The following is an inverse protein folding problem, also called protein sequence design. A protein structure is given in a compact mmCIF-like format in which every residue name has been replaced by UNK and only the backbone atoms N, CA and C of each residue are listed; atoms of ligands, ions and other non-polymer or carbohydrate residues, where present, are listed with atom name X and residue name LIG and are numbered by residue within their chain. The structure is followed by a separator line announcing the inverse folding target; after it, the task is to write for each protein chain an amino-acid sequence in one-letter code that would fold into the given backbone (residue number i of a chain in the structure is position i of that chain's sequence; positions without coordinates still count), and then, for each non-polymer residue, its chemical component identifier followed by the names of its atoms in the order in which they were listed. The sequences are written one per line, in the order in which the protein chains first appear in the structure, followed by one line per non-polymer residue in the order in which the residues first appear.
data_IF_399322300402
#
_entry.id   IF_399322300402
#
_cell.length_a   1.000
_cell.length_b   1.000
_cell.length_c   1.000
_cell.angle_alpha   90.00
_cell.angle_beta   90.00
_cell.angle_gamma   90.00
#
_symmetry.space_group_name_H-M   'P 1'
#
loop_
_entity.id
_entity.type
_entity.pdbx_description
1 polymer ?
#
# COMPACT_ATOMS: atom_id res chain seq x y z
N UNK A 1 12.38 -8.45 0.50
CA UNK A 1 13.77 -8.87 1.15
C UNK A 1 15.42 -9.80 0.43
N UNK A 2 14.28 -10.21 -0.67
CA UNK A 2 14.83 -11.73 -1.77
C UNK A 2 15.09 -10.28 -2.62
N UNK A 3 14.80 -9.20 -3.66
CA UNK A 3 15.41 -8.52 -3.98
C UNK A 3 16.86 -7.81 -4.05
N UNK A 4 16.07 -7.66 -2.39
CA UNK A 4 17.54 -6.62 -1.79
C UNK A 4 18.66 -7.25 -1.56
N UNK A 5 18.34 -8.62 -1.02
CA UNK A 5 19.83 -9.62 -1.11
C UNK A 5 20.08 -9.57 -2.48
N UNK A 6 19.39 -9.98 -3.69
CA UNK A 6 19.96 -10.15 -5.40
C UNK A 6 20.63 -8.80 -5.82
N UNK A 7 20.36 -7.23 -5.29
CA UNK A 7 21.11 -6.11 -5.20
C UNK A 7 22.28 -6.19 -5.06
N UNK A 8 22.14 -6.38 -3.40
CA UNK A 8 23.23 -6.37 -2.95
C UNK A 8 24.09 -7.64 -3.38
N UNK A 9 23.90 -8.67 -3.54
CA UNK A 9 24.61 -9.42 -4.26
C UNK A 9 25.25 -9.28 -5.68
N UNK A 10 25.43 -8.04 -6.17
CA UNK A 10 25.55 -7.87 -7.42
C UNK A 10 25.17 -8.62 -8.72
N UNK A 11 23.80 -9.33 -8.46
CA UNK A 11 23.13 -10.29 -9.23
C UNK A 11 23.87 -11.50 -9.30
N UNK A 12 24.24 -11.95 -8.26
CA UNK A 12 24.84 -13.42 -8.00
C UNK A 12 23.77 -14.55 -7.11
N UNK A 13 23.18 -15.13 -8.38
CA UNK A 13 21.57 -16.20 -8.08
C UNK A 13 22.34 -16.83 -7.11
N UNK A 14 23.57 -17.24 -6.66
CA UNK A 14 23.94 -18.43 -5.71
C UNK A 14 23.26 -18.30 -4.71
N UNK A 15 23.41 -17.08 -4.10
CA UNK A 15 22.79 -16.71 -2.99
C UNK A 15 21.02 -16.94 -2.63
N UNK A 16 20.80 -17.26 -3.77
CA UNK A 16 19.00 -17.43 -3.05
C UNK A 16 19.13 -18.90 -2.73
N UNK A 17 20.11 -19.74 -2.26
CA UNK A 17 20.55 -20.85 -1.89
C UNK A 17 21.08 -21.03 -0.25
N UNK A 18 21.42 -19.64 -0.10
CA UNK A 18 21.68 -19.18 1.21
C UNK A 18 20.53 -19.16 2.43
N UNK A 19 20.66 -19.89 3.56
CA UNK A 19 19.91 -20.34 4.42
C UNK A 19 18.55 -19.33 4.54
N UNK A 20 19.04 -18.01 5.07
CA UNK A 20 18.12 -16.96 5.38
C UNK A 20 16.87 -16.65 3.62
N UNK A 21 17.46 -16.96 2.42
CA UNK A 21 16.83 -16.42 1.95
C UNK A 21 16.13 -17.85 1.12
N UNK A 22 16.82 -19.22 1.29
CA UNK A 22 15.63 -20.73 1.11
C UNK A 22 14.15 -20.25 1.98
N UNK A 23 14.33 -19.94 3.05
CA UNK A 23 13.47 -19.91 3.98
C UNK A 23 12.03 -18.83 3.46
N UNK A 24 12.59 -18.09 3.03
CA UNK A 24 11.22 -16.69 1.86
C UNK A 24 10.86 -18.06 0.84
N UNK A 25 11.73 -17.90 0.29
CA UNK A 25 11.55 -19.27 -1.34
C UNK A 25 10.45 -20.31 -0.97
N UNK A 26 10.95 -20.76 0.28
CA UNK A 26 10.19 -22.67 0.37
C UNK A 26 8.88 -22.11 1.11
N UNK A 27 8.72 -20.93 2.25
CA UNK A 27 7.29 -20.45 2.38
C UNK A 27 6.18 -20.22 0.86
N UNK A 28 7.26 -19.03 -0.14
CA UNK A 28 6.06 -18.56 -1.67
C UNK A 28 6.04 -20.09 -2.49
N UNK A 29 6.44 -20.97 -2.22
CA UNK A 29 6.65 -22.04 -2.75
C UNK A 29 5.46 -23.30 -2.47
N UNK A 30 5.38 -23.43 -1.01
CA UNK A 30 4.21 -24.15 -0.24
C UNK A 30 3.04 -23.22 -0.42
N UNK A 31 2.78 -21.77 -0.68
CA UNK A 31 1.92 -21.56 -0.69
C UNK A 31 1.56 -21.26 -1.79
N UNK A 32 1.91 -21.47 -3.16
CA UNK A 32 1.54 -21.98 -4.61
C UNK A 32 1.25 -23.73 -4.76
N UNK A 33 2.08 -24.34 -3.88
CA UNK A 33 1.61 -25.63 -3.73
C UNK A 33 0.37 -26.09 -2.83
N UNK A 34 0.36 -25.45 -2.39
CA UNK A 34 -1.32 -25.53 -1.61
C UNK A 34 -2.23 -25.07 -2.13
N UNK A 35 -2.19 -24.16 -2.81
CA UNK A 35 -3.19 -23.68 -3.82
C UNK A 35 -3.75 -24.95 -5.44
N UNK A 36 -2.73 -25.41 -5.76
CA UNK A 36 -2.39 -25.91 -6.78
C UNK A 36 -3.10 -27.72 -6.43
N UNK A 37 -2.77 -28.22 -5.12
CA UNK A 37 -3.13 -29.12 -4.35
C UNK A 37 -4.29 -28.98 -4.59
N UNK A 38 -5.50 -27.73 -3.45
CA UNK A 38 -6.21 -27.63 -3.11
C UNK A 38 -7.40 -27.50 -4.54
N UNK A 39 -6.93 -27.13 -5.60
CA UNK A 39 -7.65 -27.00 -7.10
C UNK A 39 -7.76 -28.68 -7.67
N UNK A 40 -6.52 -29.59 -7.38
CA UNK A 40 -6.62 -30.83 -7.60
C UNK A 40 -6.84 -31.82 -6.76
N UNK A 41 -7.27 -31.48 -5.61
CA UNK A 41 -8.27 -32.35 -4.85
C UNK A 41 -9.79 -32.15 -4.92
N UNK A 42 -10.36 -30.66 -5.82
CA UNK A 42 -11.82 -30.09 -5.86
C UNK A 42 -12.16 -30.72 -7.14
N UNK A 43 -11.23 -30.74 -8.35
CA UNK A 43 -11.47 -31.47 -9.41
C UNK A 43 -11.36 -33.16 -9.26
N UNK A 44 -10.35 -33.77 -8.58
CA UNK A 44 -10.74 -35.65 -8.47
C UNK A 44 -12.15 -35.74 -7.71
N UNK A 45 -13.32 -34.47 -6.63
CA UNK A 45 -13.80 -35.06 -6.12
C UNK A 45 -14.99 -34.36 -6.69
N UNK A 46 -15.00 -33.77 -7.74
CA UNK A 46 -16.53 -33.19 -8.34
C UNK A 46 -16.45 -33.45 -9.75
N UNK A 47 -15.45 -34.17 -9.74
CA UNK A 47 -15.39 -34.30 -11.70
C UNK A 47 -15.32 -33.04 -12.44
N UNK A 48 -15.90 -31.37 -12.14
CA UNK A 48 -16.17 -30.46 -13.58
C UNK A 48 -14.32 -30.12 -13.39
N UNK A 49 -14.47 -29.96 -14.74
CA UNK A 49 -13.38 -29.24 -15.27
C UNK A 49 -13.47 -27.57 -15.32
N UNK A 50 -13.95 -26.89 -14.56
CA UNK A 50 -13.90 -25.57 -14.17
C UNK A 50 -12.96 -25.37 -13.15
N UNK A 51 -13.09 -26.63 -12.05
CA UNK A 51 -12.04 -26.32 -10.98
C UNK A 51 -10.40 -25.97 -11.13
N UNK A 52 -10.32 -26.65 -12.56
CA UNK A 52 -8.98 -26.46 -12.87
C UNK A 52 -8.34 -25.04 -13.01
N UNK A 53 -9.68 -24.60 -13.79
CA UNK A 53 -9.90 -23.12 -14.58
C UNK A 53 -9.33 -22.40 -13.71
N UNK A 54 -10.37 -22.81 -12.33
CA UNK A 54 -10.35 -21.93 -11.35
C UNK A 54 -9.01 -21.78 -10.42
N UNK A 55 -8.25 -23.18 -10.19
CA UNK A 55 -6.96 -22.93 -9.93
C UNK A 55 -5.96 -21.67 -10.32
N UNK A 56 -5.89 -22.08 -11.56
CA UNK A 56 -5.56 -21.42 -12.22
C UNK A 56 -5.40 -19.86 -12.14
N UNK A 57 -6.77 -19.60 -12.00
CA UNK A 57 -6.89 -17.58 -12.53
C UNK A 57 -6.50 -17.67 -10.74
N UNK A 58 -6.57 -18.33 -9.50
CA UNK A 58 -6.22 -18.29 -8.40
C UNK A 58 -5.08 -17.74 -8.18
N UNK A 59 -4.14 -18.73 -8.93
CA UNK A 59 -2.46 -18.49 -8.79
C UNK A 59 -2.03 -17.46 -10.01
N UNK A 60 -2.82 -16.92 -10.51
CA UNK A 60 -2.54 -15.49 -11.39
C UNK A 60 -3.06 -14.52 -10.72
N UNK A 61 -4.26 -14.15 -9.87
CA UNK A 61 -4.70 -13.50 -9.37
C UNK A 61 -3.78 -12.95 -8.14
N UNK A 62 -3.16 -14.43 -7.59
CA UNK A 62 -1.99 -13.60 -6.57
C UNK A 62 -0.64 -13.65 -7.01
N UNK A 63 -0.25 -14.09 -7.95
CA UNK A 63 1.06 -13.23 -9.07
C UNK A 63 0.80 -11.50 -9.26
N UNK A 64 -0.46 -11.64 -9.52
CA UNK A 64 -0.68 -10.09 -10.17
C UNK A 64 -0.97 -8.98 -9.00
N UNK A 65 -1.88 -9.69 -8.11
CA UNK A 65 -2.83 -8.68 -7.08
C UNK A 65 -1.59 -8.57 -6.18
N UNK A 66 -1.09 -8.91 -5.55
CA UNK A 66 0.17 -9.18 -4.47
C UNK A 66 1.10 -8.00 -4.68
N UNK A 67 1.62 -8.06 -5.88
CA UNK A 67 2.83 -7.12 -6.14
C UNK A 67 2.34 -5.83 -6.59
N UNK A 68 0.53 -5.85 -7.71
CA UNK A 68 0.17 -5.25 -8.00
C UNK A 68 -0.04 -3.61 -6.36
N UNK A 69 -0.83 -4.12 -5.91
CA UNK A 69 -0.97 -3.90 -4.44
C UNK A 69 0.33 -3.28 -3.52
N UNK A 70 1.45 -3.37 -3.81
CA UNK A 70 2.61 -3.37 -3.04
C UNK A 70 3.40 -2.24 -3.96
N UNK A 71 3.53 -2.52 -5.40
CA UNK A 71 3.62 -1.39 -6.22
C UNK A 71 2.66 0.01 -6.14
N UNK A 72 1.99 0.03 -5.91
CA UNK A 72 0.61 1.06 -5.60
C UNK A 72 1.43 1.85 -5.13
N UNK A 73 2.15 2.07 -3.57
CA UNK A 73 2.83 2.75 -2.58
C UNK A 73 4.32 3.17 -3.26
N UNK A 74 4.79 2.56 -4.17
CA UNK A 74 5.68 3.76 -5.31
C UNK A 74 5.82 4.98 -5.42
N UNK A 75 4.23 5.13 -5.78
CA UNK A 75 4.22 7.02 -5.46
C UNK A 75 4.33 7.49 -4.35
N UNK A 76 4.15 6.81 -2.96
CA UNK A 76 4.93 7.57 -2.13
C UNK A 76 6.22 7.62 -2.07
N UNK A 77 6.99 7.23 -2.36
CA UNK A 77 8.27 6.99 -2.57
C UNK A 77 9.10 8.05 -3.72
N UNK A 78 8.15 8.30 -4.43
CA UNK A 78 8.14 9.11 -5.88
C UNK A 78 8.36 10.77 -4.66
N UNK A 79 7.14 11.15 -4.21
CA UNK A 79 7.06 12.49 -3.57
C UNK A 79 8.00 12.32 -2.39
N UNK A 80 8.29 11.25 -1.66
CA UNK A 80 9.59 11.55 -0.72
C UNK A 80 11.20 11.60 -1.41
N UNK A 81 11.28 11.46 -2.86
CA UNK A 81 12.49 12.07 -3.69
C UNK A 81 11.87 13.56 -4.04
N UNK A 82 10.86 13.89 -4.18
CA UNK A 82 10.67 15.16 -4.44
C UNK A 82 10.44 16.40 -3.63
N UNK A 83 10.36 15.97 -2.24
CA UNK A 83 10.91 16.57 -1.51
C UNK A 83 12.09 16.88 -0.60
N UNK A 84 12.52 16.19 -1.04
CA UNK A 84 14.34 15.66 -0.87
C UNK A 84 15.13 16.96 -1.94
N UNK A 85 14.36 17.03 -3.43
CA UNK A 85 14.88 17.63 -4.12
C UNK A 85 14.69 19.23 -4.02
N UNK A 86 13.60 19.62 -2.83
CA UNK A 86 12.82 20.44 -2.78
C UNK A 86 13.59 21.13 -1.25
N UNK A 87 14.72 20.57 -0.82
CA UNK A 87 15.44 20.26 -0.08
C UNK A 87 16.71 21.06 -0.62
N UNK A 88 17.42 19.93 -1.24
CA UNK A 88 18.57 20.73 -2.22
C UNK A 88 18.17 22.12 -2.58
N UNK A 89 17.37 22.75 -3.22
CA UNK A 89 16.61 23.88 -4.23
C UNK A 89 16.73 24.77 -2.47
N UNK A 90 16.28 24.85 -1.75
CA UNK A 90 16.46 25.43 -0.35
C UNK A 90 17.94 25.75 -0.19
N UNK A 91 18.28 24.65 -0.10
CA UNK A 91 20.19 24.96 -0.04
C UNK A 91 20.69 25.88 -0.96
N UNK A 92 20.62 25.86 -2.26
CA UNK A 92 21.07 26.40 -3.37
C UNK A 92 20.61 27.73 -3.49
N UNK A 93 18.99 27.83 -2.97
CA UNK A 93 18.34 29.73 -2.22
C UNK A 93 19.15 30.37 -1.63
N UNK A 94 19.89 29.24 -0.40
CA UNK A 94 19.97 29.88 0.95
C UNK A 94 21.86 30.84 0.38
N UNK A 95 22.15 30.67 -0.36
CA UNK A 95 23.35 30.43 -0.88
C UNK A 95 23.56 32.27 -1.37
N UNK A 96 22.21 32.41 -1.99
CA UNK A 96 21.88 33.64 -2.72
C UNK A 96 21.10 35.08 -2.44
N UNK A 97 20.44 34.46 -0.80
CA UNK A 97 19.29 35.69 -0.66
C UNK A 97 19.81 35.83 0.67
N UNK A 98 19.37 34.78 1.40
CA UNK A 98 19.69 34.82 2.99
C UNK A 98 19.45 33.20 3.58
N UNK A 99 19.95 32.64 4.42
CA UNK A 99 19.54 31.23 4.68
C UNK A 99 18.44 31.11 5.61
N UNK A 100 18.13 32.31 6.36
CA UNK A 100 16.91 32.00 7.17
C UNK A 100 15.49 32.70 6.55
N UNK A 101 15.33 33.24 5.24
CA UNK A 101 14.84 33.70 4.26
C UNK A 101 14.32 32.10 3.15
N UNK A 102 16.01 31.87 2.94
CA UNK A 102 15.55 30.87 1.92
C UNK A 102 14.90 29.33 2.80
N UNK A 103 15.20 29.35 3.65
CA UNK A 103 14.70 27.81 4.53
C UNK A 103 12.80 28.14 4.78
N UNK A 104 12.65 29.68 5.51
CA UNK A 104 11.24 29.57 5.91
C UNK A 104 10.52 29.70 4.32
N UNK A 105 10.90 30.25 3.30
CA UNK A 105 10.05 30.24 1.75
C UNK A 105 9.69 29.23 1.39
N UNK A 106 11.20 27.96 1.16
CA UNK A 106 10.69 26.99 0.55
C UNK A 106 10.33 26.24 1.28
N UNK A 107 10.26 26.15 2.88
CA UNK A 107 9.43 25.30 3.71
C UNK A 107 7.86 25.45 3.53
N UNK A 108 7.78 26.74 3.47
CA UNK A 108 6.60 27.40 3.69
C UNK A 108 5.48 26.91 2.48
N UNK A 109 6.52 26.85 0.91
CA UNK A 109 5.90 26.75 -0.01
C UNK A 109 5.77 24.79 -0.29
N UNK A 110 6.73 24.05 -0.47
CA UNK A 110 6.88 22.64 0.10
C UNK A 110 5.45 22.60 1.17
N UNK A 111 5.28 23.58 2.14
CA UNK A 111 4.36 23.01 2.91
C UNK A 111 3.12 22.67 2.51
N UNK A 112 2.66 23.41 1.21
CA UNK A 112 1.09 24.23 0.91
C UNK A 112 0.87 23.13 -0.38
N UNK A 113 1.99 23.00 -1.16
CA UNK A 113 2.01 22.58 -2.57
C UNK A 113 2.21 20.76 -2.46
N UNK A 114 3.12 20.59 -1.61
CA UNK A 114 3.33 19.17 -1.79
C UNK A 114 3.01 18.49 -0.43
N UNK A 115 2.31 19.03 0.47
CA UNK A 115 1.83 18.58 1.42
C UNK A 115 0.11 18.52 1.41
N UNK A 116 -0.53 19.24 0.32
CA UNK A 116 -1.88 19.35 -0.12
C UNK A 116 -1.51 17.93 -1.05
N UNK A 117 -0.77 17.84 -1.82
CA UNK A 117 -0.75 16.86 -3.34
C UNK A 117 -0.44 15.58 -2.71
N UNK A 118 0.80 15.04 -2.09
CA UNK A 118 0.94 14.09 -0.29
C UNK A 118 -0.50 13.84 -0.05
N UNK A 119 -1.27 14.84 0.47
CA UNK A 119 -2.24 14.58 0.98
C UNK A 119 -3.32 13.61 0.43
N UNK A 120 -3.39 14.02 -0.73
CA UNK A 120 -4.83 13.61 -1.53
C UNK A 120 -4.24 12.43 -1.67
N UNK A 121 -2.74 11.97 -1.99
CA UNK A 121 -2.08 10.53 -2.57
C UNK A 121 -2.13 9.46 -1.63
N UNK A 122 -1.94 10.11 0.06
CA UNK A 122 -2.10 9.60 0.73
C UNK A 122 -3.43 8.52 1.61
N UNK A 123 -4.49 9.64 1.08
CA UNK A 123 -5.90 9.34 1.31
C UNK A 123 -6.50 8.62 0.20
N UNK A 124 -5.70 8.11 -1.25
CA UNK A 124 -6.12 7.17 -2.23
C UNK A 124 -5.75 5.80 -1.71
N UNK A 125 -4.29 6.06 -1.51
CA UNK A 125 -3.62 4.51 -1.09
C UNK A 125 -4.47 4.10 0.16
N UNK A 126 -4.69 4.82 1.28
CA UNK A 126 -5.42 4.43 2.45
C UNK A 126 -7.10 3.78 2.21
N UNK A 127 -7.64 4.95 1.07
CA UNK A 127 -9.18 4.06 0.74
C UNK A 127 -9.01 3.05 0.03
N UNK A 128 -7.78 3.05 -1.11
CA UNK A 128 -8.58 2.31 -1.83
C UNK A 128 -7.32 0.57 -1.62
N UNK A 129 -6.25 1.31 -1.23
CA UNK A 129 -5.32 0.16 -0.98
C UNK A 129 -5.28 -0.79 0.40
N UNK A 130 -5.66 0.01 1.48
CA UNK A 130 -5.61 -0.66 2.60
C UNK A 130 -7.55 -0.79 3.51
N UNK A 131 -7.97 0.14 3.41
CA UNK A 131 -9.64 0.27 3.95
C UNK A 131 -10.37 -0.50 2.97
N UNK A 132 -10.14 -0.83 2.06
CA UNK A 132 -11.10 -2.16 1.08
C UNK A 132 -10.58 -3.00 1.53
N UNK A 133 -9.97 -3.47 2.01
CA UNK A 133 -9.27 -4.72 2.28
C UNK A 133 -9.77 -5.52 3.64
N UNK A 134 -10.39 -4.61 4.61
CA UNK A 134 -10.34 -4.90 5.66
C UNK A 134 -12.05 -4.04 6.16
N UNK A 135 -12.33 -2.69 5.77
CA UNK A 135 -13.54 -2.16 5.71
C UNK A 135 -14.60 -2.71 4.76
N UNK A 136 -15.65 -3.94 5.10
CA UNK A 136 -16.33 -3.86 4.13
C UNK A 136 -17.54 -2.68 4.14
N UNK A 137 -18.20 -1.83 3.50
CA UNK A 137 -19.26 -1.00 3.43
C UNK A 137 -20.10 -1.95 4.20
N UNK A 138 -20.75 -1.19 5.13
CA UNK A 138 -21.96 -1.61 5.93
C UNK A 138 -21.89 -0.68 7.49
N UNK A 139 -23.38 -1.01 8.32
CA UNK A 139 -23.54 -0.88 9.20
C UNK A 139 -24.81 0.42 9.11
N UNK A 140 -25.49 0.34 10.09
CA UNK A 140 -26.73 1.55 10.23
C UNK A 140 -26.01 2.44 10.54
N UNK A 141 -25.79 3.69 10.71
CA UNK A 141 -25.30 4.97 11.11
C UNK A 141 -26.05 5.14 12.79
N UNK A 142 -25.17 5.08 13.84
CA UNK A 142 -25.78 4.93 14.69
C UNK A 142 -26.45 6.15 15.07
N UNK A 143 -27.89 6.91 15.42
CA UNK A 143 -28.32 8.02 15.49
C UNK A 143 -29.00 8.11 17.08
N UNK A 144 -28.22 8.75 18.01
CA UNK A 144 -28.37 8.44 19.41
C UNK A 144 -29.60 9.54 19.71
N UNK A 145 -31.04 8.86 20.52
CA UNK A 145 -31.87 9.25 20.77
C UNK A 145 -31.50 10.87 21.03
N UNK A 146 -32.22 11.70 20.36
CA UNK A 146 -32.13 13.06 20.91
C UNK A 146 -33.14 13.21 21.54
N UNK A 147 -32.64 13.75 23.16
CA UNK A 147 -34.18 14.05 23.60
C UNK A 147 -33.83 15.49 23.64
N UNK A 148 -34.34 15.77 22.16
CA UNK A 148 -34.75 17.49 22.85
C UNK A 148 -36.28 17.54 23.16
N UNK A 149 -35.74 17.37 24.49
CA UNK A 149 -36.93 17.86 25.67
C UNK A 149 -37.92 19.05 25.05
N UNK A 150 -38.59 18.95 24.17
CA UNK A 150 -39.49 20.14 23.98
C UNK A 150 -39.78 20.76 24.88
N UNK A 151 -38.77 21.82 24.92
CA UNK A 151 -38.87 23.15 26.06
C UNK A 151 -39.39 24.42 25.06
N UNK A 152 -40.35 23.95 24.24
CA UNK A 152 -40.98 24.67 23.36
C UNK A 152 -42.59 24.81 24.28
N UNK A 153 -43.18 24.10 24.35
CA UNK A 153 -44.65 24.41 25.34
C UNK A 153 -44.84 24.33 26.90
N UNK A 154 -44.12 24.98 27.53
CA UNK A 154 -44.19 25.66 28.77
C UNK A 154 -43.63 27.39 29.08
N UNK A 155 -43.88 28.01 27.83
CA UNK A 155 -44.11 29.60 28.00
C UNK A 155 -45.32 29.54 26.98
N UNK A 156 -46.51 29.24 27.94
CA UNK A 156 -47.83 30.31 27.30
C UNK A 156 -48.63 30.06 28.73
#
# INVERSE_FOLDING_TARGET
YLAYLIIKSNYNLGILISPPALNYILILISMLLIILLSSLYKFYKEEERENLIEGVIEILEMMIAYPANSLSYIRLAAFAIAHEAFGMLAEELALMINPLISYVFTNFLVLIIEGFAVGIQALRLTYYEFSTKFFRGGGEVFKPLSTSIELETRVK
#
